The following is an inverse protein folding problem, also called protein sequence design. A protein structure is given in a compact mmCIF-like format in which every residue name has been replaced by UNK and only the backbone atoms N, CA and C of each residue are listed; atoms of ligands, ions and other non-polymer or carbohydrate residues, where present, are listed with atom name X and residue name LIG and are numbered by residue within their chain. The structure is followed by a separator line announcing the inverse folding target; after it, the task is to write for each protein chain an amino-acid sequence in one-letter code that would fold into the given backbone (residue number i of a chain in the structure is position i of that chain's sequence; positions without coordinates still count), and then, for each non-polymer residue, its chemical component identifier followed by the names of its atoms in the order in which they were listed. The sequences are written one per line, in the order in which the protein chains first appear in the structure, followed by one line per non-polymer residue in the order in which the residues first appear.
data_IF_873871379880
#
_entry.id   IF_873871379880
#
_cell.length_a   1.000
_cell.length_b   1.000
_cell.length_c   1.000
_cell.angle_alpha   90.00
_cell.angle_beta   90.00
_cell.angle_gamma   90.00
#
_symmetry.space_group_name_H-M   'P 1'
#
loop_
_entity.id
_entity.type
_entity.pdbx_description
1 polymer ?
#
# COMPACT_ATOMS: atom_id res chain seq x y z
N UNK A 1 24.18 36.39 15.74
CA UNK A 1 23.55 35.47 14.93
C UNK A 1 23.83 33.90 15.06
N UNK A 2 22.80 33.35 16.45
CA UNK A 2 23.07 31.95 16.56
C UNK A 2 22.04 31.32 16.07
N UNK A 3 22.30 30.30 15.14
CA UNK A 3 21.25 29.86 14.24
C UNK A 3 21.20 28.36 15.44
N UNK A 4 19.95 28.42 16.54
CA UNK A 4 19.19 27.28 17.37
C UNK A 4 18.85 26.15 15.91
N UNK A 5 19.58 25.33 15.50
CA UNK A 5 18.51 24.34 15.57
C UNK A 5 17.44 23.42 16.44
N UNK A 6 16.37 23.80 15.76
CA UNK A 6 14.92 23.60 16.69
C UNK A 6 15.52 21.99 16.16
N UNK A 7 15.86 21.17 16.69
CA UNK A 7 15.50 19.51 16.84
C UNK A 7 13.81 19.52 17.09
N UNK A 8 13.00 19.31 15.92
CA UNK A 8 11.63 18.89 15.81
C UNK A 8 11.42 17.87 16.83
N UNK A 9 10.19 18.16 18.14
CA UNK A 9 10.06 17.27 18.92
C UNK A 9 8.52 16.58 18.26
N UNK A 10 9.36 15.46 17.53
CA UNK A 10 8.46 13.91 17.71
C UNK A 10 9.21 13.52 19.15
N UNK A 11 7.52 14.01 19.94
CA UNK A 11 7.69 13.24 20.97
C UNK A 11 7.68 11.93 21.36
N UNK A 12 8.79 11.22 21.06
CA UNK A 12 8.59 9.46 21.31
C UNK A 12 8.16 9.21 22.61
N UNK A 13 7.03 8.86 23.03
CA UNK A 13 6.23 8.03 24.07
C UNK A 13 6.63 6.96 23.41
N UNK A 14 7.34 6.54 24.77
CA UNK A 14 7.65 4.87 24.49
C UNK A 14 6.91 3.60 25.11
N UNK A 15 5.74 4.31 25.96
CA UNK A 15 5.05 3.08 26.87
C UNK A 15 3.76 3.85 26.94
N UNK A 16 2.88 3.12 26.83
CA UNK A 16 1.50 3.54 27.95
C UNK A 16 0.79 4.21 27.11
N UNK A 17 0.78 4.43 25.26
CA UNK A 17 -0.08 4.76 24.68
C UNK A 17 -1.21 4.37 24.23
N UNK A 18 -2.44 5.47 23.43
CA UNK A 18 -3.21 4.95 22.53
C UNK A 18 -2.60 5.73 20.92
N UNK A 19 -2.07 4.87 19.89
CA UNK A 19 -1.78 5.24 19.11
C UNK A 19 -2.62 5.38 17.76
N UNK A 20 -3.22 6.43 17.11
CA UNK A 20 -4.36 6.29 16.02
C UNK A 20 -3.33 5.68 14.25
N UNK A 21 -3.26 5.00 14.43
CA UNK A 21 -3.37 4.29 12.92
C UNK A 21 -3.59 4.93 11.65
N UNK A 22 -3.08 6.26 12.01
CA UNK A 22 -3.31 7.19 10.38
C UNK A 22 -2.23 7.11 9.65
N UNK A 23 -1.28 6.96 9.82
CA UNK A 23 0.25 6.70 9.16
C UNK A 23 1.02 5.42 10.00
N UNK A 24 1.52 4.97 8.96
CA UNK A 24 2.55 4.00 9.53
C UNK A 24 4.02 4.77 10.50
N UNK A 25 4.46 4.01 10.98
CA UNK A 25 5.83 4.08 11.97
C UNK A 25 6.24 3.12 13.01
N UNK A 26 6.97 2.93 14.27
CA UNK A 26 7.76 2.47 14.27
C UNK A 26 7.69 2.68 15.97
N UNK A 27 7.36 1.58 17.16
CA UNK A 27 7.50 1.91 18.44
C UNK A 27 8.69 0.84 18.91
N UNK A 28 9.50 1.66 20.16
CA UNK A 28 10.07 0.78 20.39
C UNK A 28 10.11 1.05 22.56
N UNK A 29 10.32 -0.33 22.71
CA UNK A 29 10.10 -0.10 24.37
C UNK A 29 11.36 0.97 24.83
N UNK A 30 10.95 1.03 26.21
CA UNK A 30 11.88 2.25 26.64
C UNK A 30 13.03 1.60 26.90
N UNK A 31 14.33 2.07 26.51
CA UNK A 31 15.82 2.22 26.80
C UNK A 31 15.94 1.17 25.68
N UNK A 32 15.33 0.36 24.60
CA UNK A 32 15.69 -0.42 23.18
C UNK A 32 16.75 1.26 22.60
N UNK A 33 17.87 0.34 21.98
CA UNK A 33 18.15 -0.88 22.06
C UNK A 33 19.32 -1.45 23.06
N UNK A 34 19.40 -0.68 24.06
CA UNK A 34 20.82 -1.19 24.72
C UNK A 34 19.98 -1.96 26.05
N UNK A 35 19.49 -1.90 26.69
CA UNK A 35 18.39 -2.54 27.88
C UNK A 35 17.14 -2.36 28.24
N UNK A 36 16.50 -2.81 28.15
CA UNK A 36 14.88 -2.48 28.67
C UNK A 36 14.57 -2.04 29.79
N UNK A 37 13.71 -1.48 30.51
CA UNK A 37 13.24 -1.10 31.61
C UNK A 37 12.16 -1.95 31.98
N UNK A 38 11.81 -2.47 33.23
CA UNK A 38 10.54 -3.41 34.12
C UNK A 38 10.37 -2.40 35.03
N UNK A 39 10.15 -1.10 35.07
CA UNK A 39 9.25 -0.26 36.15
C UNK A 39 8.20 -0.13 36.60
N UNK A 40 7.35 -0.25 34.84
CA UNK A 40 5.64 -0.75 34.24
C UNK A 40 5.57 -1.35 33.93
N UNK A 41 4.25 -2.09 33.65
CA UNK A 41 3.76 -2.88 32.54
C UNK A 41 3.45 -1.90 31.19
N UNK A 42 3.79 -2.49 30.10
CA UNK A 42 4.39 -1.43 28.60
C UNK A 42 2.50 -1.38 27.78
N UNK A 43 2.25 -0.73 27.59
CA UNK A 43 0.82 -1.08 26.89
C UNK A 43 1.08 -0.09 25.81
N UNK A 44 0.02 -0.70 24.56
CA UNK A 44 0.48 0.20 23.15
C UNK A 44 -1.27 -0.09 23.04
N UNK A 45 -2.20 0.62 22.97
CA UNK A 45 -3.25 0.64 22.12
C UNK A 45 -3.41 1.42 20.37
N UNK A 46 -3.19 -0.04 19.76
CA UNK A 46 -3.44 0.66 18.23
C UNK A 46 -4.58 1.07 17.83
N UNK A 47 -5.33 1.81 17.36
CA UNK A 47 -6.61 2.01 16.54
C UNK A 47 -5.98 2.46 15.09
N UNK A 48 -6.91 2.01 14.53
CA UNK A 48 -6.75 2.37 13.27
C UNK A 48 -8.70 2.92 12.78
N UNK A 49 -8.61 3.38 11.41
CA UNK A 49 -9.71 4.11 11.49
C UNK A 49 -10.93 3.34 11.19
N UNK A 50 -12.39 3.07 11.46
CA UNK A 50 -13.07 1.97 10.95
C UNK A 50 -13.05 1.85 9.78
N UNK A 51 -13.22 0.24 9.67
CA UNK A 51 -13.40 -0.45 8.28
C UNK A 51 -11.72 -0.76 7.38
N UNK A 52 -10.85 -0.44 8.48
CA UNK A 52 -9.34 -0.46 8.48
C UNK A 52 -9.34 -2.12 9.58
N UNK A 53 -7.66 -2.03 9.59
CA UNK A 53 -7.20 -3.20 10.01
C UNK A 53 -5.78 -2.93 10.53
N UNK A 54 -5.45 -3.10 11.66
CA UNK A 54 -4.00 -3.34 11.89
C UNK A 54 -2.92 -3.94 11.45
N UNK A 55 -1.92 -3.70 10.81
CA UNK A 55 -0.89 -4.85 10.91
C UNK A 55 0.19 -4.01 12.14
N UNK A 56 0.85 -5.47 12.48
CA UNK A 56 1.93 -4.82 13.39
C UNK A 56 3.05 -5.90 12.85
N UNK A 57 4.46 -5.26 12.45
CA UNK A 57 5.18 -6.43 12.03
C UNK A 57 6.74 -6.38 13.12
N UNK A 58 6.57 -7.18 14.34
CA UNK A 58 7.63 -7.30 14.97
C UNK A 58 8.84 -7.93 14.32
N UNK A 59 9.56 -6.52 14.28
CA UNK A 59 11.21 -6.50 13.85
C UNK A 59 12.34 -7.14 14.78
N UNK A 60 12.00 -6.67 16.19
CA UNK A 60 13.35 -7.05 17.05
C UNK A 60 12.20 -7.70 18.05
N UNK A 61 12.82 -8.79 19.08
CA UNK A 61 12.78 -8.78 20.38
C UNK A 61 13.93 -9.70 21.30
N UNK A 62 14.13 -8.86 21.81
CA UNK A 62 15.34 -9.39 22.99
C UNK A 62 14.77 -9.37 24.31
N UNK A 63 13.74 -10.44 24.57
CA UNK A 63 13.17 -10.39 26.12
C UNK A 63 13.86 -11.17 26.93
N UNK A 64 13.83 -11.72 27.89
CA UNK A 64 14.44 -12.70 28.89
C UNK A 64 13.66 -13.87 28.63
N UNK A 65 14.60 -15.16 28.37
CA UNK A 65 14.13 -16.10 28.30
C UNK A 65 13.76 -17.06 29.35
N UNK A 66 12.72 -18.10 29.36
CA UNK A 66 12.51 -18.81 30.63
C UNK A 66 13.54 -19.43 31.29
N UNK A 67 14.08 -19.42 32.64
CA UNK A 67 15.09 -20.05 33.44
C UNK A 67 15.12 -21.66 33.58
N UNK A 68 16.09 -22.49 33.76
CA UNK A 68 15.83 -23.54 33.88
C UNK A 68 15.09 -24.27 34.85
N UNK A 69 14.83 -23.52 36.09
CA UNK A 69 13.13 -23.85 37.09
C UNK A 69 12.09 -22.86 36.31
N UNK A 70 11.96 -22.25 35.31
CA UNK A 70 10.86 -21.82 35.42
C UNK A 70 10.28 -22.24 34.19
N UNK A 71 8.90 -22.57 33.99
CA UNK A 71 7.97 -23.26 33.26
C UNK A 71 7.46 -22.29 32.51
N UNK A 72 7.38 -21.06 32.91
CA UNK A 72 6.25 -19.59 31.99
C UNK A 72 7.38 -18.70 32.21
N UNK A 73 7.31 -17.55 30.92
CA UNK A 73 7.61 -16.54 30.76
C UNK A 73 7.47 -15.51 31.90
N UNK A 74 8.30 -14.91 32.33
CA UNK A 74 8.14 -14.07 33.73
C UNK A 74 8.11 -12.43 32.53
N UNK A 75 9.06 -12.19 31.75
CA UNK A 75 9.11 -11.07 30.78
C UNK A 75 8.58 -10.97 29.77
N UNK A 76 7.62 -11.07 29.28
CA UNK A 76 6.58 -11.36 27.87
C UNK A 76 6.47 -10.47 27.17
N UNK A 77 6.30 -10.21 25.64
CA UNK A 77 5.13 -9.69 24.98
C UNK A 77 3.90 -10.40 24.44
N UNK A 78 2.44 -9.67 24.56
CA UNK A 78 1.64 -10.16 24.41
C UNK A 78 0.93 -9.59 23.31
N UNK A 79 0.31 -9.97 22.41
CA UNK A 79 -0.60 -8.89 21.75
C UNK A 79 -1.96 -9.72 21.65
N UNK A 80 -2.87 -9.12 21.78
CA UNK A 80 -4.27 -9.30 21.87
C UNK A 80 -5.25 -8.44 21.71
N UNK A 81 -6.51 -9.01 21.13
CA UNK A 81 -7.38 -8.41 19.90
C UNK A 81 -8.55 -9.02 20.60
N UNK A 82 -10.03 -7.79 21.08
CA UNK A 82 -11.33 -8.40 22.14
C UNK A 82 -11.08 -9.04 23.18
N UNK A 83 -9.78 -9.02 24.02
CA UNK A 83 -9.85 -9.86 25.24
C UNK A 83 -8.65 -11.16 24.72
N UNK A 84 -8.98 -11.53 23.41
CA UNK A 84 -8.08 -12.54 22.69
C UNK A 84 -6.70 -12.94 22.37
N UNK A 85 -5.94 -13.44 23.38
CA UNK A 85 -4.33 -13.03 22.58
C UNK A 85 -4.15 -13.97 21.81
N UNK A 86 -3.44 -13.16 20.69
CA UNK A 86 -3.32 -13.59 19.35
C UNK A 86 -1.81 -14.80 19.77
N UNK A 87 -0.97 -13.58 20.63
CA UNK A 87 0.44 -14.08 20.58
C UNK A 87 1.00 -13.89 22.04
N UNK A 88 2.22 -14.79 22.87
CA UNK A 88 2.35 -14.39 24.25
C UNK A 88 4.12 -15.16 24.04
N UNK A 89 4.89 -14.15 24.01
CA UNK A 89 6.28 -14.71 23.51
C UNK A 89 7.48 -13.91 24.57
N UNK A 90 8.73 -14.90 24.48
CA UNK A 90 9.52 -14.07 25.26
C UNK A 90 11.12 -14.90 24.24
N UNK A 91 11.99 -14.07 25.19
CA UNK A 91 13.38 -14.27 24.64
C UNK A 91 13.68 -13.66 23.25
N UNK A 92 14.34 -14.41 22.74
CA UNK A 92 15.13 -13.87 21.41
C UNK A 92 14.25 -14.59 19.77
N UNK A 93 13.95 -12.99 19.24
CA UNK A 93 13.36 -13.60 17.67
C UNK A 93 14.24 -14.02 16.76
N UNK A 94 13.99 -14.97 16.38
CA UNK A 94 14.86 -15.84 15.24
C UNK A 94 14.39 -14.66 13.60
N UNK A 95 13.24 -14.31 13.51
CA UNK A 95 12.74 -13.50 12.05
C UNK A 95 11.31 -13.08 12.64
N UNK A 96 11.39 -11.95 12.19
CA UNK A 96 9.83 -10.55 12.13
C UNK A 96 9.32 -11.61 11.69
N UNK A 97 7.91 -11.14 12.51
CA UNK A 97 6.62 -11.88 12.83
C UNK A 97 5.70 -10.70 12.04
N UNK A 98 4.36 -11.05 11.13
CA UNK A 98 3.40 -10.12 10.98
C UNK A 98 2.16 -10.56 11.64
N UNK A 99 1.83 -9.38 12.51
CA UNK A 99 0.30 -10.09 12.88
C UNK A 99 -0.49 -9.26 12.74
N UNK A 100 -1.83 -9.54 11.86
CA UNK A 100 -2.43 -8.61 11.52
C UNK A 100 -4.16 -9.08 12.01
N UNK A 101 -4.74 -7.66 12.85
CA UNK A 101 -6.12 -7.67 13.53
C UNK A 101 -7.02 -7.68 12.87
N UNK A 102 -8.15 -8.61 13.47
CA UNK A 102 -9.64 -9.05 12.77
C UNK A 102 -10.49 -7.59 12.48
N UNK A 103 -10.13 -6.91 13.83
CA UNK A 103 -11.28 -5.19 14.02
C UNK A 103 -10.15 -3.96 13.35
N UNK A 104 -10.67 -3.21 14.26
CA UNK A 104 -9.56 -2.08 13.52
C UNK A 104 -8.22 -1.66 14.95
N UNK A 105 -8.50 -2.99 16.03
CA UNK A 105 -7.94 -2.34 17.13
C UNK A 105 -7.22 -3.33 17.68
N UNK A 106 -5.75 -3.15 18.26
CA UNK A 106 -4.75 -3.82 18.49
C UNK A 106 -4.22 -3.52 20.27
N UNK A 107 -4.08 -4.73 21.01
CA UNK A 107 -3.48 -4.33 22.38
C UNK A 107 -1.89 -4.87 22.22
N UNK A 108 -1.21 -4.23 22.55
CA UNK A 108 -0.13 -4.84 22.76
C UNK A 108 1.23 -4.63 24.20
N UNK A 109 1.08 -5.42 25.30
CA UNK A 109 1.57 -5.49 26.24
C UNK A 109 2.82 -5.64 26.36
N UNK A 110 3.89 -4.86 26.91
CA UNK A 110 5.04 -5.88 27.25
C UNK A 110 4.85 -5.82 28.44
N UNK A 111 4.85 -6.97 29.37
CA UNK A 111 4.76 -7.52 30.96
C UNK A 111 6.43 -7.77 30.91
N UNK A 112 7.25 -7.00 32.31
CA UNK A 112 8.98 -6.98 33.09
C UNK A 112 8.39 -7.59 34.24
N UNK A 113 8.28 -8.58 34.86
CA UNK A 113 8.28 -8.86 36.15
C UNK A 113 9.55 -9.13 36.88
N UNK A 114 11.03 -9.20 36.06
CA UNK A 114 12.22 -9.52 36.31
C UNK A 114 12.68 -7.99 37.15
N UNK A 115 14.38 -8.08 37.20
CA UNK A 115 14.83 -6.56 37.80
C UNK A 115 14.29 -5.15 37.37
N UNK A 116 14.58 -4.01 37.69
CA UNK A 116 13.95 -2.49 37.18
C UNK A 116 15.11 -2.56 35.95
N UNK A 117 16.23 -3.26 35.15
CA UNK A 117 16.69 -3.24 34.18
C UNK A 117 16.97 -4.37 33.74
N UNK A 118 16.99 -4.88 32.70
CA UNK A 118 17.54 -6.15 32.16
C UNK A 118 18.11 -5.87 31.05
N UNK A 119 19.72 -6.91 30.86
CA UNK A 119 20.51 -6.31 29.71
C UNK A 119 20.69 -7.00 28.46
N UNK A 120 19.05 -6.61 27.76
CA UNK A 120 18.56 -7.60 26.75
C UNK A 120 17.94 -6.02 26.22
N UNK A 121 17.49 -6.37 24.31
CA UNK A 121 17.70 -5.44 23.80
C UNK A 121 15.77 -4.31 24.06
N UNK A 122 15.07 -5.47 24.64
CA UNK A 122 13.77 -5.13 24.08
C UNK A 122 13.27 -5.26 23.11
N UNK A 123 11.89 -4.75 22.39
CA UNK A 123 11.06 -4.85 21.41
C UNK A 123 11.39 -3.56 20.57
N UNK A 124 10.94 -3.78 19.61
CA UNK A 124 10.70 -2.51 18.28
C UNK A 124 9.85 -3.43 17.10
N UNK A 125 9.00 -2.78 17.31
CA UNK A 125 7.72 -3.36 15.95
C UNK A 125 7.27 -2.36 15.36
N UNK A 126 7.02 -2.40 13.55
CA UNK A 126 6.36 -1.36 13.04
C UNK A 126 4.90 -1.92 13.10
N UNK A 127 3.96 -0.81 12.30
CA UNK A 127 2.45 -0.68 12.37
C UNK A 127 2.37 -0.09 11.36
N UNK A 128 1.47 -0.53 11.13
CA UNK A 128 0.72 0.58 9.58
C UNK A 128 -0.79 0.06 9.70
N UNK A 129 -1.56 0.77 9.07
CA UNK A 129 -3.20 0.46 8.52
C UNK A 129 -3.25 -0.29 7.30
N UNK A 130 -3.78 -1.70 7.36
CA UNK A 130 -4.47 -2.32 6.04
C UNK A 130 -6.22 -1.83 5.65
N UNK A 131 -6.06 -1.99 4.69
CA UNK A 131 -7.69 -1.56 4.30
C UNK A 131 -7.81 -0.04 4.15
N UNK A 132 -9.15 0.51 3.42
CA UNK A 132 -8.95 1.78 3.49
C UNK A 132 -10.30 1.92 4.75
N UNK A 133 -10.34 3.21 4.49
CA UNK A 133 -11.44 3.95 5.98
C UNK A 133 -12.91 3.54 5.29
N UNK A 134 -13.69 3.20 6.09
CA UNK A 134 -15.10 3.06 5.68
C UNK A 134 -15.88 4.83 5.82
N UNK A 135 -16.58 5.15 4.77
CA UNK A 135 -16.62 6.26 4.64
C UNK A 135 -18.77 5.79 4.95
N UNK A 136 -18.96 7.03 5.61
CA UNK A 136 -20.46 7.56 5.15
C UNK A 136 -20.67 7.50 4.03
N UNK A 137 -22.14 7.19 3.72
CA UNK A 137 -23.21 7.69 3.01
C UNK A 137 -22.82 9.06 2.32
N UNK A 138 -22.97 9.14 1.20
CA UNK A 138 -23.11 11.13 1.00
C UNK A 138 -24.60 11.16 1.46
N UNK A 139 -24.92 12.71 1.89
CA UNK A 139 -25.71 13.48 1.74
C UNK A 139 -27.18 12.96 0.78
N UNK A 140 -28.32 12.46 0.58
CA UNK A 140 -28.89 12.45 -0.67
C UNK A 140 -28.26 11.07 -1.65
N UNK A 141 -27.71 10.64 -0.85
CA UNK A 141 -26.95 9.41 -1.76
C UNK A 141 -26.99 8.40 -0.84
N UNK A 142 -26.62 6.81 -0.92
CA UNK A 142 -26.57 5.54 -0.20
C UNK A 142 -25.26 4.86 -0.98
N UNK A 143 -24.59 3.78 -0.19
CA UNK A 143 -23.56 3.21 -0.73
C UNK A 143 -24.55 1.87 -1.07
N UNK A 144 -23.91 1.10 -2.44
CA UNK A 144 -24.15 0.21 -3.18
C UNK A 144 -23.61 -0.95 -2.87
N UNK A 145 -22.51 -0.74 -3.09
CA UNK A 145 -21.18 -1.90 -2.56
C UNK A 145 -20.18 -1.36 -1.80
N UNK A 146 -19.61 -2.20 -0.78
CA UNK A 146 -18.04 -2.17 -0.28
C UNK A 146 -17.48 -3.33 -0.65
N UNK A 147 -16.51 -3.84 -0.81
CA UNK A 147 -15.78 -4.93 -0.44
C UNK A 147 -14.09 -4.50 0.49
N UNK A 148 -13.14 -5.04 -0.07
CA UNK A 148 -11.75 -4.98 0.66
C UNK A 148 -11.40 -3.55 -0.37
N UNK A 149 -11.33 -4.13 -1.59
CA UNK A 149 -10.85 -3.07 -2.49
C UNK A 149 -11.23 -1.75 -2.91
N UNK A 150 -12.71 -2.46 -3.13
CA UNK A 150 -13.60 -1.27 -4.12
C UNK A 150 -14.96 -1.05 -3.58
N UNK A 151 -15.29 0.15 -3.12
CA UNK A 151 -16.68 0.73 -2.69
C UNK A 151 -17.83 1.91 -3.99
N UNK A 152 -18.46 1.58 -4.31
CA UNK A 152 -19.56 2.08 -4.80
C UNK A 152 -20.89 3.06 -4.32
N UNK A 153 -20.91 4.14 -4.52
CA UNK A 153 -21.96 5.69 -4.02
C UNK A 153 -22.72 5.88 -5.28
N UNK A 154 -24.11 5.81 -4.66
CA UNK A 154 -24.62 6.19 -5.85
C UNK A 154 -25.95 7.56 -5.13
N UNK A 155 -26.05 8.72 -5.97
CA UNK A 155 -27.11 9.58 -5.38
C UNK A 155 -28.11 9.37 -5.88
N UNK A 156 -28.49 9.98 -5.24
CA UNK A 156 -30.25 10.07 -4.87
C UNK A 156 -31.29 10.28 -6.75
N UNK A 157 -32.16 10.30 -7.33
CA UNK A 157 -32.56 10.83 -8.17
C UNK A 157 -32.66 12.09 -8.39
N UNK A 158 -32.44 12.95 -9.17
CA UNK A 158 -32.18 14.53 -9.37
C UNK A 158 -30.53 15.20 -8.54
N UNK A 159 -30.24 14.42 -7.99
CA UNK A 159 -28.99 14.36 -7.40
C UNK A 159 -27.48 13.77 -8.29
N UNK A 160 -26.81 14.62 -8.23
CA UNK A 160 -25.31 14.25 -8.30
C UNK A 160 -23.96 14.50 -8.15
N UNK A 161 -23.21 13.67 -8.17
CA UNK A 161 -21.80 14.45 -7.65
C UNK A 161 -21.43 15.77 -8.00
N UNK A 162 -20.76 16.72 -7.23
CA UNK A 162 -20.42 17.92 -7.99
C UNK A 162 -19.24 18.31 -8.64
N UNK A 163 -18.36 16.79 -8.63
CA UNK A 163 -16.79 17.32 -9.51
C UNK A 163 -17.07 16.30 -10.70
N UNK A 164 -17.87 15.27 -10.74
CA UNK A 164 -18.25 14.35 -12.11
C UNK A 164 -19.54 14.63 -12.61
N UNK A 165 -20.47 15.33 -12.04
CA UNK A 165 -21.50 15.27 -12.20
C UNK A 165 -22.32 14.45 -12.88
N UNK A 166 -21.88 13.15 -12.50
CA UNK A 166 -22.18 11.92 -12.79
C UNK A 166 -23.13 11.30 -11.18
N UNK A 167 -24.14 10.83 -10.99
CA UNK A 167 -24.68 10.11 -10.04
C UNK A 167 -23.89 8.94 -9.31
N UNK A 168 -22.99 8.15 -10.40
CA UNK A 168 -22.37 6.87 -9.62
C UNK A 168 -21.26 7.44 -9.32
N UNK A 169 -20.49 6.85 -8.79
CA UNK A 169 -19.19 7.22 -7.95
C UNK A 169 -18.48 5.73 -7.23
N UNK A 170 -17.85 5.44 -8.31
CA UNK A 170 -16.66 4.05 -7.85
C UNK A 170 -15.35 4.95 -7.09
N UNK A 171 -14.87 4.11 -6.14
CA UNK A 171 -13.91 4.24 -5.10
C UNK A 171 -12.54 3.32 -5.24
N UNK A 172 -11.55 3.35 -5.44
CA UNK A 172 -10.67 1.87 -5.11
C UNK A 172 -9.86 2.24 -4.41
N UNK A 173 -9.26 1.15 -3.50
CA UNK A 173 -8.62 1.53 -2.62
C UNK A 173 -6.98 1.13 -3.33
N UNK A 174 -6.42 2.59 -3.14
CA UNK A 174 -5.05 2.51 -3.77
C UNK A 174 -4.03 2.28 -2.40
N UNK A 175 -2.98 1.71 -2.14
CA UNK A 175 -1.62 1.70 -1.77
C UNK A 175 -1.94 0.85 -0.55
N UNK A 176 -3.37 0.31 -0.76
CA UNK A 176 -3.55 -0.68 0.42
C UNK A 176 -4.06 0.05 1.63
N UNK A 177 -4.38 1.47 1.59
CA UNK A 177 -4.91 2.22 2.68
C UNK A 177 -5.54 3.43 2.25
N UNK A 178 -5.27 3.76 1.21
CA UNK A 178 -6.36 5.30 0.88
C UNK A 178 -7.01 5.06 -0.23
N UNK A 179 -8.02 5.78 -0.36
CA UNK A 179 -9.36 6.00 -1.80
C UNK A 179 -8.35 6.56 -2.42
N UNK A 180 -8.61 6.38 -4.06
CA UNK A 180 -8.12 7.02 -5.31
C UNK A 180 -8.53 8.10 -5.34
N UNK A 181 -10.15 8.32 -4.97
CA UNK A 181 -10.84 9.76 -4.82
C UNK A 181 -11.58 10.11 -3.49
N UNK A 182 -12.35 11.37 -3.18
CA UNK A 182 -13.01 11.77 -2.30
C UNK A 182 -14.76 11.61 -2.54
N UNK A 183 -15.15 11.45 -1.52
CA UNK A 183 -16.71 11.01 -1.28
C UNK A 183 -17.17 12.27 -1.24
N UNK A 184 -17.69 13.62 -2.12
CA UNK A 184 -18.15 14.57 -1.11
C UNK A 184 -19.80 13.88 -1.20
N UNK A 185 -20.47 15.13 -0.51
CA UNK A 185 -22.15 15.20 -0.64
C UNK A 185 -22.29 15.73 -2.11
N UNK A 186 -24.02 14.53 -2.23
CA UNK A 186 -24.54 14.81 -3.47
C UNK A 186 -25.22 16.43 -3.72
N UNK A 187 -25.17 16.76 -4.54
CA UNK A 187 -25.86 17.80 -5.06
C UNK A 187 -26.84 18.33 -6.25
N UNK A 188 -27.99 19.15 -6.13
CA UNK A 188 -28.91 18.84 -7.58
C UNK A 188 -28.40 20.15 -8.80
N UNK A 189 -29.09 20.06 -9.56
CA UNK A 189 -28.65 20.97 -10.69
C UNK A 189 -29.14 22.52 -10.02
N UNK A 190 -30.11 22.37 -9.22
CA UNK A 190 -30.00 23.78 -8.71
C UNK A 190 -29.27 24.58 -7.99
N UNK A 191 -28.09 23.43 -7.53
CA UNK A 191 -27.07 24.29 -6.49
C UNK A 191 -26.16 24.50 -7.09
N UNK A 192 -26.07 24.24 -8.52
CA UNK A 192 -24.76 24.34 -9.83
C UNK A 192 -24.64 26.02 -10.15
N UNK A 193 -26.31 26.56 -9.61
CA UNK A 193 -26.10 27.63 -9.72
C UNK A 193 -25.77 28.86 -8.79
N UNK A 194 -24.39 29.28 -8.51
CA UNK A 194 -23.86 30.85 -8.44
C UNK A 194 -23.37 31.20 -8.94
N UNK A 195 -23.26 32.25 -10.05
CA UNK A 195 -22.92 33.89 -9.91
C UNK A 195 -23.35 33.78 -10.86
N UNK A 196 -24.50 35.34 -11.11
CA UNK A 196 -25.31 35.37 -11.41
C UNK A 196 -25.12 35.51 -13.71
N UNK A 197 -25.90 34.66 -13.82
CA UNK A 197 -25.79 34.91 -15.73
C UNK A 197 -27.60 35.06 -15.91
N UNK A 198 -27.85 36.69 -16.65
CA UNK A 198 -28.92 36.59 -16.84
C UNK A 198 -29.42 36.47 -18.08
N UNK A 199 -30.28 35.65 -18.34
CA UNK A 199 -30.71 35.41 -19.44
C UNK A 199 -30.11 34.29 -20.52
N UNK A 200 -30.51 32.99 -20.81
CA UNK A 200 -31.61 32.32 -21.81
C UNK A 200 -32.12 30.83 -21.62
N UNK A 201 -33.43 30.75 -21.68
CA UNK A 201 -33.76 29.17 -21.81
C UNK A 201 -32.95 28.76 -22.74
N UNK A 202 -32.76 27.21 -21.96
CA UNK A 202 -32.05 25.70 -22.49
C UNK A 202 -33.40 25.56 -23.61
N UNK A 203 -33.11 24.74 -24.83
CA UNK A 203 -34.17 24.67 -25.79
C UNK A 203 -34.30 22.98 -25.63
N UNK A 204 -35.73 22.26 -25.36
CA UNK A 204 -36.35 21.33 -25.21
C UNK A 204 -35.70 20.80 -26.64
N UNK A 205 -34.22 20.01 -26.82
CA UNK A 205 -34.46 19.29 -28.45
C UNK A 205 -35.26 17.58 -27.67
N UNK A 206 -36.50 17.15 -28.45
CA UNK A 206 -37.14 16.20 -28.94
C UNK A 206 -36.13 14.89 -28.65
N UNK A 207 -37.36 14.08 -28.22
CA UNK A 207 -37.42 12.84 -28.20
C UNK A 207 -36.68 11.81 -29.81
N UNK A 208 -35.65 11.44 -29.75
CA UNK A 208 -35.90 10.90 -31.16
C UNK A 208 -35.58 9.11 -30.41
N UNK A 209 -36.88 8.15 -31.16
CA UNK A 209 -36.89 6.90 -31.05
C UNK A 209 -35.75 6.48 -31.67
N UNK A 210 -34.71 5.47 -30.90
CA UNK A 210 -33.83 4.95 -31.62
C UNK A 210 -33.85 3.25 -30.97
N UNK A 211 -34.99 2.86 -31.27
CA UNK A 211 -34.63 1.10 -31.34
C UNK A 211 -33.51 0.63 -30.69
N UNK A 212 -33.64 0.18 -29.54
CA UNK A 212 -33.37 -1.00 -28.83
C UNK A 212 -32.34 -2.15 -30.10
N UNK A 213 -31.28 -2.14 -29.77
CA UNK A 213 -30.90 -3.24 -30.10
C UNK A 213 -29.58 -3.65 -28.64
N UNK A 214 -29.85 -4.69 -28.53
CA UNK A 214 -28.63 -5.55 -27.24
C UNK A 214 -27.11 -5.28 -27.63
N UNK A 215 -26.21 -4.71 -27.26
CA UNK A 215 -25.22 -5.33 -27.38
C UNK A 215 -24.18 -4.54 -25.80
N UNK A 216 -23.78 -6.00 -25.27
CA UNK A 216 -23.02 -5.70 -24.25
C UNK A 216 -21.64 -5.19 -25.00
N UNK A 217 -21.07 -4.17 -25.32
CA UNK A 217 -19.35 -4.31 -25.68
C UNK A 217 -19.02 -3.06 -25.00
N UNK A 218 -17.71 -3.62 -24.51
CA UNK A 218 -16.93 -3.26 -23.31
C UNK A 218 -16.34 -1.71 -23.69
N UNK A 219 -15.87 -1.12 -22.96
CA UNK A 219 -15.48 0.31 -23.05
C UNK A 219 -14.23 0.58 -24.42
N UNK A 220 -14.64 1.03 -25.28
CA UNK A 220 -14.34 2.06 -26.33
C UNK A 220 -12.69 2.99 -26.11
N UNK A 221 -11.72 1.96 -26.06
CA UNK A 221 -10.38 2.80 -25.54
C UNK A 221 -10.41 3.98 -26.55
N UNK A 222 -9.82 5.31 -26.36
CA UNK A 222 -9.69 6.30 -27.23
C UNK A 222 -8.44 5.69 -28.31
N UNK A 223 -8.83 5.63 -29.56
CA UNK A 223 -7.87 5.02 -30.34
C UNK A 223 -5.92 5.98 -30.74
N UNK A 224 -6.16 6.87 -30.07
CA UNK A 224 -4.87 7.75 -29.96
C UNK A 224 -4.07 7.12 -28.81
N UNK A 225 -4.63 5.66 -28.39
CA UNK A 225 -3.31 5.63 -26.66
C UNK A 225 -3.09 4.19 -27.14
N UNK A 226 -3.71 3.63 -27.75
CA UNK A 226 -2.67 2.07 -28.57
C UNK A 226 -1.97 2.12 -29.38
N UNK A 227 -2.34 3.23 -30.07
CA UNK A 227 -0.58 3.88 -31.30
C UNK A 227 0.33 3.62 -30.59
N UNK A 228 0.33 4.34 -29.49
CA UNK A 228 1.57 5.28 -28.53
C UNK A 228 1.91 3.62 -27.43
N UNK A 229 0.90 3.32 -27.12
CA UNK A 229 1.43 2.45 -25.69
C UNK A 229 1.73 0.79 -26.40
N UNK A 230 1.20 0.56 -27.80
CA UNK A 230 1.93 -0.64 -28.55
C UNK A 230 2.59 -0.83 -29.59
N UNK A 231 2.00 0.19 -30.14
CA UNK A 231 2.91 0.05 -31.57
C UNK A 231 4.23 0.44 -31.55
N UNK A 232 4.59 2.09 -30.49
CA UNK A 232 6.27 1.72 -30.26
C UNK A 232 7.11 1.03 -29.46
N UNK A 233 6.32 -0.04 -28.68
CA UNK A 233 7.25 -1.07 -27.71
C UNK A 233 7.85 -1.94 -28.84
N UNK A 234 6.77 -2.50 -29.33
CA UNK A 234 6.66 -3.61 -30.79
C UNK A 234 7.92 -2.91 -31.81
N UNK A 235 7.47 -1.79 -32.23
CA UNK A 235 8.79 -1.92 -33.11
C UNK A 235 9.98 -1.62 -32.39
N UNK A 236 10.17 -1.11 -31.33
CA UNK A 236 11.95 -1.07 -30.87
C UNK A 236 12.18 -2.26 -30.70
N UNK A 237 11.24 -3.29 -30.40
CA UNK A 237 11.85 -4.99 -30.09
C UNK A 237 11.91 -5.48 -31.05
N UNK A 238 10.98 -5.12 -32.79
CA UNK A 238 11.66 -5.70 -33.90
C UNK A 238 12.98 -5.10 -34.67
N UNK A 239 13.34 -3.63 -34.35
CA UNK A 239 14.35 -3.29 -34.71
C UNK A 239 15.80 -3.77 -33.71
N UNK A 240 14.99 -4.65 -32.64
CA UNK A 240 16.30 -4.72 -31.93
C UNK A 240 16.76 -6.24 -32.23
N UNK A 241 15.66 -6.73 -32.57
CA UNK A 241 15.85 -8.42 -33.00
C UNK A 241 16.78 -8.58 -34.11
N UNK A 242 16.60 -7.72 -34.96
CA UNK A 242 16.41 -7.59 -36.83
C UNK A 242 18.55 -7.25 -36.41
N UNK A 243 18.50 -6.15 -35.65
CA UNK A 243 19.46 -5.64 -35.37
C UNK A 243 20.64 -6.68 -34.70
N UNK A 244 20.36 -7.30 -33.68
CA UNK A 244 20.73 -8.10 -32.97
C UNK A 244 21.32 -9.88 -34.00
N UNK A 245 20.46 -9.92 -34.75
CA UNK A 245 20.37 -11.23 -35.74
C UNK A 245 21.05 -11.14 -36.69
N UNK A 246 21.69 -9.45 -37.68
CA UNK A 246 22.91 -9.11 -38.43
C UNK A 246 24.03 -8.97 -37.39
N UNK A 247 24.01 -8.62 -36.61
CA UNK A 247 25.54 -8.94 -35.64
C UNK A 247 25.75 -10.19 -35.86
N UNK A 248 25.02 -11.11 -35.36
CA UNK A 248 25.46 -12.79 -34.96
C UNK A 248 25.50 -12.96 -36.40
N UNK A 249 25.02 -13.01 -37.61
CA UNK A 249 25.33 -13.35 -38.86
C UNK A 249 26.76 -12.73 -39.58
N UNK A 250 26.92 -11.77 -38.75
CA UNK A 250 28.42 -10.87 -39.31
C UNK A 250 29.17 -11.56 -38.48
N UNK A 251 29.36 -12.14 -37.29
CA UNK A 251 30.27 -12.87 -36.51
C UNK A 251 30.33 -14.15 -37.11
N UNK A 252 29.18 -14.92 -37.46
CA UNK A 252 29.03 -16.22 -38.23
C UNK A 252 30.10 -16.34 -39.52
N UNK A 253 29.96 -14.80 -40.50
CA UNK A 253 30.48 -14.62 -41.63
C UNK A 253 32.04 -14.20 -41.30
N UNK A 254 32.17 -13.36 -40.29
CA UNK A 254 33.77 -13.41 -39.81
C UNK A 254 34.03 -14.58 -39.46
N UNK A 255 33.79 -15.29 -38.67
CA UNK A 255 34.52 -16.90 -38.80
C UNK A 255 34.81 -17.50 -39.51
N UNK A 256 33.65 -17.85 -40.05
CA UNK A 256 33.69 -18.64 -41.32
C UNK A 256 34.98 -18.02 -42.36
N UNK A 257 35.41 -16.98 -42.23
CA UNK A 257 36.37 -16.28 -42.96
C UNK A 257 37.79 -16.82 -42.33
N UNK A 258 37.90 -16.44 -40.84
CA UNK A 258 38.96 -17.18 -39.85
C UNK A 258 39.13 -18.40 -40.36
N UNK A 259 38.19 -19.22 -40.12
CA UNK A 259 38.52 -20.88 -40.79
C UNK A 259 38.68 -20.83 -42.22
N UNK A 260 38.47 -20.29 -43.21
CA UNK A 260 38.77 -19.86 -44.30
C UNK A 260 40.45 -19.41 -45.07
N UNK A 261 40.51 -18.71 -43.82
CA UNK A 261 42.01 -18.04 -43.95
C UNK A 261 43.07 -18.96 -43.45
N UNK A 262 42.71 -19.07 -42.09
CA UNK A 262 43.52 -20.37 -41.55
C UNK A 262 43.76 -22.00 -42.06
N UNK A 263 43.11 -22.58 -43.20
CA UNK A 263 43.46 -23.44 -43.86
C UNK A 263 44.07 -22.78 -45.19
N UNK A 264 44.25 -21.94 -45.52
CA UNK A 264 44.79 -21.12 -46.75
C UNK A 264 46.28 -21.29 -46.12
N UNK A 265 46.52 -20.60 -45.04
CA UNK A 265 47.68 -20.65 -44.55
C UNK A 265 48.41 -22.28 -44.24
N UNK A 266 47.81 -23.40 -43.98
CA UNK A 266 48.05 -24.75 -43.72
C UNK A 266 48.38 -25.21 -45.09
N UNK A 267 48.42 -24.61 -46.46
CA UNK A 267 48.55 -25.18 -47.80
C UNK A 267 49.27 -25.10 -48.28
N UNK A 268 50.02 -23.85 -47.69
CA UNK A 268 51.46 -22.74 -48.27
C UNK A 268 52.43 -22.98 -47.47
N UNK A 269 52.75 -24.20 -46.88
CA UNK A 269 54.27 -24.46 -46.55
C UNK A 269 55.03 -25.47 -47.51
N UNK A 270 55.60 -24.74 -48.09
CA UNK A 270 56.84 -25.48 -49.12
C UNK A 270 57.72 -26.65 -48.61
N UNK A 271 57.42 -28.09 -48.70
CA UNK A 271 58.06 -29.10 -48.53
C UNK A 271 59.01 -28.72 -49.09
N UNK A 272 60.11 -29.26 -48.19
CA UNK A 272 61.62 -29.73 -48.30
C UNK A 272 61.55 -31.34 -48.69
#
# INVERSE_FOLDING_TARGET
MRITLTVSEHKTKFCNEEINVAEEGFVMSPGYPIYYVNKDDCHWLLKASPGQRVQVTLLDMSLRSTGPRESNCTDHLQVIEDGRVMMDECGELAKAIVIMSEGNMLNLTFTGLSQNMFPKRGVLFHYKAIGCVQLNPPKDGYMVFRNQTDAQFMCCVDYMFPDTLDRLRDLHCHNGNTWNNSLPDCITDKSLKPWGWIGTPMPTNSLKDTNITNSHTAAIVKESDFVFDVMLPTLIICVLLIGNGVIIVVIFYMRKRQVSTSVHAYLVSPGT
#
